data_IF_469472683957
#
_entry.id   IF_469472683957
#
_cell.length_a   1.000
_cell.length_b   1.000
_cell.length_c   1.000
_cell.angle_alpha   90.00
_cell.angle_beta   90.00
_cell.angle_gamma   90.00
#
_symmetry.space_group_name_H-M   'P 1'
#
loop_
_entity.id
_entity.type
_entity.pdbx_description
1 polymer ?
#
# COMPACT_ATOMS: atom_id res chain seq x y z
N UNK A 1 -2.09 27.75 -10.71
CA UNK A 1 -3.67 28.25 -10.38
C UNK A 1 -3.43 29.34 -9.25
N UNK A 2 -4.46 30.12 -8.90
CA UNK A 2 -4.10 31.19 -7.64
C UNK A 2 -4.29 30.74 -6.67
N UNK A 3 -3.61 30.69 -5.33
CA UNK A 3 -3.74 30.13 -3.99
C UNK A 3 -5.21 31.16 -3.88
N UNK A 4 -6.26 30.39 -3.53
CA UNK A 4 -7.56 30.34 -3.21
C UNK A 4 -8.07 30.19 -1.82
N UNK A 5 -8.59 30.33 -0.64
CA UNK A 5 -8.82 30.19 0.68
C UNK A 5 -9.75 28.65 0.28
N UNK A 6 -10.43 28.34 -0.79
CA UNK A 6 -11.20 27.25 -1.39
C UNK A 6 -10.32 25.63 -1.13
N UNK A 7 -8.71 25.80 -2.06
CA UNK A 7 -8.23 24.94 -2.62
C UNK A 7 -7.25 24.55 -1.03
N UNK A 8 -6.88 25.49 -0.24
CA UNK A 8 -5.70 25.08 0.71
C UNK A 8 -6.00 23.87 1.90
N UNK A 9 -7.45 24.04 2.25
CA UNK A 9 -7.78 21.83 2.81
C UNK A 9 -7.53 21.40 2.08
N UNK A 10 -7.42 21.27 0.55
CA UNK A 10 -7.37 19.67 -0.23
C UNK A 10 -5.77 20.03 -1.14
N UNK A 11 -5.21 20.83 -0.93
CA UNK A 11 -3.91 21.12 -1.46
C UNK A 11 -2.65 21.95 -0.86
N UNK A 12 -1.37 20.80 -0.45
CA UNK A 12 -0.70 21.63 0.71
C UNK A 12 0.10 21.92 -0.08
N UNK A 13 0.53 21.39 -0.86
CA UNK A 13 1.56 22.23 -2.60
C UNK A 13 1.64 22.67 -3.54
N UNK A 14 2.01 23.95 -3.84
CA UNK A 14 1.88 24.57 -4.73
C UNK A 14 3.13 24.71 -5.48
N UNK A 15 3.19 24.94 -6.82
CA UNK A 15 4.30 25.13 -7.79
C UNK A 15 3.82 26.37 -8.93
N UNK A 16 3.57 27.83 -8.29
CA UNK A 16 3.68 28.82 -9.27
C UNK A 16 4.61 28.64 -9.99
N UNK A 17 4.31 29.49 -11.42
CA UNK A 17 5.38 29.12 -12.55
C UNK A 17 5.50 30.38 -13.42
N UNK A 18 6.05 31.26 -13.73
CA UNK A 18 6.22 32.29 -14.93
C UNK A 18 5.12 32.74 -14.55
N UNK A 19 4.60 33.46 -13.87
CA UNK A 19 3.35 34.21 -13.58
C UNK A 19 3.19 34.95 -12.32
N UNK A 20 2.36 35.67 -11.65
CA UNK A 20 1.35 36.18 -10.74
C UNK A 20 0.36 35.89 -10.20
N UNK A 21 -0.21 36.22 -8.79
CA UNK A 21 -1.97 35.78 -8.46
C UNK A 21 -2.41 36.70 -9.32
N UNK A 22 -2.37 37.58 -10.37
CA UNK A 22 -3.75 38.17 -11.05
C UNK A 22 -4.21 39.41 -9.70
N UNK A 23 -4.02 39.20 -8.48
CA UNK A 23 -5.11 39.79 -7.57
C UNK A 23 -5.48 40.86 -7.58
N UNK A 24 -4.31 41.87 -8.33
CA UNK A 24 -3.92 43.21 -8.94
C UNK A 24 -3.91 43.25 -10.16
N UNK A 25 -4.73 42.52 -11.08
CA UNK A 25 -4.87 42.55 -12.29
C UNK A 25 -3.35 41.89 -13.18
N UNK A 26 -3.76 41.53 -14.56
CA UNK A 26 -2.52 40.99 -15.16
C UNK A 26 -0.98 40.97 -14.85
N UNK A 27 -0.79 42.40 -14.29
CA UNK A 27 0.72 42.88 -14.40
C UNK A 27 1.02 43.42 -12.72
N UNK A 28 -0.39 42.17 -11.76
CA UNK A 28 -0.40 43.07 -10.32
C UNK A 28 1.10 42.79 -9.82
N UNK A 29 1.65 41.28 -9.79
CA UNK A 29 3.27 41.57 -9.31
C UNK A 29 4.02 41.86 -9.71
N UNK A 30 4.12 42.89 -10.79
CA UNK A 30 4.61 43.97 -11.34
C UNK A 30 5.15 45.08 -10.68
N UNK A 31 3.45 45.33 -10.91
CA UNK A 31 3.63 46.65 -10.72
C UNK A 31 2.95 47.21 -8.76
N UNK A 32 2.43 45.80 -8.57
CA UNK A 32 1.56 46.16 -6.82
C UNK A 32 2.41 44.90 -6.58
N UNK A 33 3.54 44.56 -6.26
CA UNK A 33 3.99 43.04 -5.33
C UNK A 33 3.53 43.43 -4.05
N UNK A 34 3.71 44.26 -3.39
CA UNK A 34 3.15 43.77 -2.18
C UNK A 34 1.94 44.05 -1.71
N UNK A 35 0.46 44.40 -2.51
CA UNK A 35 -0.45 44.21 -2.40
C UNK A 35 -0.94 42.63 -3.04
N UNK A 36 -0.04 42.29 -4.28
CA UNK A 36 -0.55 40.84 -4.39
C UNK A 36 0.16 39.85 -3.37
N UNK A 37 1.55 40.19 -2.60
CA UNK A 37 1.68 39.00 -1.78
C UNK A 37 1.04 39.40 -0.27
N UNK A 38 0.59 40.40 -0.01
CA UNK A 38 -0.08 40.78 1.14
C UNK A 38 -1.91 40.26 1.09
N UNK A 39 -2.38 39.96 -0.47
CA UNK A 39 -3.39 39.46 -0.71
C UNK A 39 -2.85 37.96 -0.03
N UNK A 40 -2.18 36.81 -1.10
CA UNK A 40 -1.95 36.10 -0.61
C UNK A 40 -2.15 35.66 1.00
N UNK A 41 -0.91 36.51 1.55
CA UNK A 41 -0.86 36.08 3.20
C UNK A 41 -2.23 36.12 3.65
N UNK A 42 -3.36 36.66 3.23
CA UNK A 42 -4.38 36.82 4.40
C UNK A 42 -5.21 35.84 4.00
N UNK A 43 -4.65 35.34 2.54
CA UNK A 43 -5.71 34.09 2.45
C UNK A 43 -5.42 32.55 3.54
N UNK A 44 -3.90 32.85 3.54
CA UNK A 44 -3.33 32.07 4.38
C UNK A 44 -3.52 31.77 5.67
N UNK A 45 -3.44 33.10 6.05
CA UNK A 45 -3.65 33.57 7.52
C UNK A 45 -5.28 33.13 7.96
N UNK A 46 -6.29 33.29 6.87
CA UNK A 46 -7.63 32.78 7.16
C UNK A 46 -8.07 31.70 7.27
N UNK A 47 -7.42 30.88 5.86
CA UNK A 47 -7.26 29.63 6.14
C UNK A 47 -7.62 28.33 7.46
N UNK A 48 -6.49 28.72 8.61
CA UNK A 48 -6.15 27.39 9.59
C UNK A 48 -5.47 27.00 9.15
N UNK A 49 -4.57 27.13 7.68
CA UNK A 49 -3.68 26.23 7.18
C UNK A 49 -1.80 26.68 7.58
N UNK A 50 -1.94 28.12 8.44
CA UNK A 50 -0.77 28.43 7.94
C UNK A 50 0.76 27.71 7.85
N UNK A 51 0.35 26.88 8.57
CA UNK A 51 1.98 26.01 8.86
C UNK A 51 1.80 24.48 8.03
N UNK A 52 0.91 24.31 7.56
CA UNK A 52 0.49 23.48 6.38
C UNK A 52 0.26 23.38 5.03
N UNK A 53 1.09 23.84 4.32
CA UNK A 53 1.52 23.82 2.75
C UNK A 53 2.79 24.77 2.61
N UNK A 54 3.12 24.39 1.65
CA UNK A 54 4.56 25.04 0.61
C UNK A 54 4.43 25.62 -0.75
N UNK A 55 5.17 26.43 -0.78
CA UNK A 55 5.10 26.95 -2.37
C UNK A 55 6.43 27.10 -2.51
N UNK A 56 6.45 26.40 -3.79
CA UNK A 56 7.87 26.69 -4.51
C UNK A 56 7.74 27.09 -6.05
N UNK A 57 7.90 28.33 -5.26
CA UNK A 57 7.95 29.81 -6.88
C UNK A 57 9.39 29.46 -8.23
N UNK A 58 8.89 29.61 -9.04
CA UNK A 58 10.39 29.43 -10.34
C UNK A 58 9.87 30.59 -11.16
N UNK A 59 10.73 30.55 -11.65
CA UNK A 59 10.94 31.92 -13.29
C UNK A 59 11.89 31.69 -13.73
N UNK A 60 12.15 31.95 -15.01
CA UNK A 60 13.34 32.02 -16.16
C UNK A 60 13.91 33.50 -16.10
N UNK A 61 14.87 33.77 -16.12
CA UNK A 61 15.91 34.70 -15.87
C UNK A 61 15.74 35.93 -17.23
N UNK A 62 15.38 34.85 -18.03
CA UNK A 62 14.73 35.30 -20.10
C UNK A 62 13.34 35.21 -20.22
N UNK A 63 12.84 34.56 -18.64
CA UNK A 63 11.31 34.85 -19.18
C UNK A 63 10.36 36.37 -19.19
N UNK A 64 9.55 36.42 -20.36
CA UNK A 64 8.88 37.47 -20.21
C UNK A 64 7.44 37.69 -19.00
N UNK A 65 7.38 36.90 -18.35
CA UNK A 65 7.18 37.18 -16.92
C UNK A 65 7.72 36.84 -15.79
N UNK A 66 9.25 37.09 -15.80
CA UNK A 66 10.22 37.50 -14.29
C UNK A 66 9.68 38.93 -13.51
N UNK A 67 9.66 39.90 -14.79
CA UNK A 67 9.04 41.01 -13.52
C UNK A 67 7.94 40.95 -12.40
N UNK A 68 7.05 40.28 -13.30
CA UNK A 68 6.09 39.49 -12.34
C UNK A 68 6.06 38.92 -11.49
N UNK A 69 6.62 37.86 -11.79
CA UNK A 69 7.16 36.66 -10.53
C UNK A 69 8.19 36.84 -9.56
N UNK A 70 8.88 37.67 -9.85
CA UNK A 70 10.53 38.20 -9.39
C UNK A 70 9.72 39.23 -8.25
N UNK A 71 9.41 40.41 -8.61
CA UNK A 71 9.07 41.10 -7.76
C UNK A 71 7.58 40.50 -6.84
N UNK A 72 6.88 39.94 -7.31
CA UNK A 72 5.81 39.15 -5.94
C UNK A 72 6.54 38.07 -5.48
N UNK A 73 7.40 37.20 -5.50
CA UNK A 73 8.23 36.46 -4.83
C UNK A 73 8.72 36.64 -3.54
N UNK A 74 9.82 38.04 -4.11
CA UNK A 74 10.39 39.38 -2.82
C UNK A 74 9.68 39.53 -2.04
N UNK A 75 8.50 40.36 -2.92
CA UNK A 75 7.80 41.16 -1.67
C UNK A 75 6.87 39.51 -0.64
N UNK A 76 6.43 38.55 -0.96
CA UNK A 76 5.90 37.64 -0.69
C UNK A 76 7.37 37.02 0.61
N UNK A 77 8.44 37.12 0.83
CA UNK A 77 9.81 36.80 1.24
C UNK A 77 9.83 38.04 2.86
N UNK A 78 9.29 38.91 1.80
CA UNK A 78 9.49 40.21 3.47
C UNK A 78 8.26 39.75 4.29
N UNK A 79 7.15 38.99 4.08
CA UNK A 79 6.18 38.72 5.22
C UNK A 79 6.53 37.20 5.67
N UNK A 80 7.67 37.09 6.40
CA UNK A 80 8.61 36.34 6.87
C UNK A 80 7.54 35.66 7.94
N UNK A 81 6.17 36.08 8.81
CA UNK A 81 5.55 35.35 9.58
C UNK A 81 4.10 34.92 8.80
N UNK A 82 4.09 35.01 7.56
CA UNK A 82 3.65 34.21 6.45
C UNK A 82 4.04 32.75 5.46
N UNK A 83 4.95 33.73 4.71
CA UNK A 83 5.61 33.29 4.20
C UNK A 83 7.80 32.87 4.63
N UNK A 84 8.03 31.77 5.06
CA UNK A 84 9.20 31.59 5.69
C UNK A 84 10.20 30.23 4.84
N UNK A 85 11.14 30.37 5.31
CA UNK A 85 11.91 28.57 4.62
C UNK A 85 11.17 27.19 5.20
N UNK A 86 10.10 27.44 5.86
CA UNK A 86 9.60 25.93 5.92
C UNK A 86 8.84 25.94 4.87
N UNK A 87 7.98 26.72 4.51
CA UNK A 87 6.39 26.94 3.66
C UNK A 87 7.07 27.65 2.74
N UNK A 88 7.64 28.13 1.85
CA UNK A 88 8.16 29.20 0.46
C UNK A 88 9.51 29.13 0.16
N UNK A 89 9.78 29.08 -1.16
CA UNK A 89 11.05 29.07 -1.66
C UNK A 89 10.73 29.68 -2.99
N UNK A 90 12.07 30.74 -3.56
CA UNK A 90 11.43 30.87 -5.05
C UNK A 90 12.90 30.88 -5.59
N UNK A 91 12.77 30.39 -7.14
CA UNK A 91 13.91 29.64 -7.72
C UNK A 91 14.04 30.28 -9.10
N UNK A 92 15.17 30.46 -9.58
CA UNK A 92 15.39 31.23 -10.84
C UNK A 92 16.05 30.04 -11.40
N UNK A 93 16.01 30.14 -12.86
CA UNK A 93 16.78 29.40 -13.82
C UNK A 93 17.24 29.95 -14.66
N UNK A 94 18.50 30.01 -14.63
CA UNK A 94 19.47 30.73 -15.82
C UNK A 94 19.70 30.62 -17.17
N UNK A 95 19.04 31.31 -17.92
CA UNK A 95 18.57 31.09 -19.19
C UNK A 95 17.49 30.83 -19.46
N UNK A 96 16.50 30.51 -18.90
CA UNK A 96 14.97 29.82 -18.95
C UNK A 96 14.20 31.14 -19.18
N UNK A 97 13.28 30.26 -20.25
CA UNK A 97 12.43 31.57 -21.16
C UNK A 97 11.36 31.15 -20.72
N UNK A 98 10.40 31.61 -21.28
CA UNK A 98 8.44 31.07 -20.99
C UNK A 98 8.03 29.98 -21.99
N UNK A 99 9.01 29.28 -22.11
CA UNK A 99 8.56 27.69 -22.71
C UNK A 99 8.20 26.67 -21.94
N UNK A 100 8.32 25.10 -22.67
CA UNK A 100 7.88 23.84 -22.14
C UNK A 100 9.40 23.55 -21.62
N UNK A 101 10.18 24.05 -22.09
CA UNK A 101 11.87 23.18 -21.03
C UNK A 101 11.69 23.67 -19.72
N UNK A 102 11.28 24.78 -19.42
CA UNK A 102 11.71 25.80 -18.41
C UNK A 102 10.98 25.49 -17.67
N UNK A 103 9.41 24.83 -17.60
CA UNK A 103 8.60 24.38 -17.02
C UNK A 103 8.59 22.78 -16.30
N UNK A 104 8.94 22.03 -17.47
CA UNK A 104 9.40 20.83 -17.42
C UNK A 104 10.52 20.41 -16.34
N UNK A 105 11.31 21.58 -16.02
CA UNK A 105 12.57 21.42 -15.97
C UNK A 105 12.26 22.08 -14.04
N UNK A 106 11.26 23.28 -13.91
CA UNK A 106 10.26 23.53 -12.57
C UNK A 106 10.07 22.56 -11.87
N UNK A 107 9.22 21.68 -12.88
CA UNK A 107 8.08 20.51 -12.43
C UNK A 107 8.83 19.32 -11.91
N UNK A 108 10.10 19.03 -12.81
CA UNK A 108 11.12 17.74 -12.14
C UNK A 108 11.65 18.25 -11.28
N UNK A 109 12.41 19.94 -10.55
CA UNK A 109 13.07 20.20 -9.13
C UNK A 109 11.92 19.80 -8.68
N UNK A 110 10.62 20.50 -8.49
CA UNK A 110 9.86 21.07 -7.82
C UNK A 110 8.95 19.12 -7.22
N UNK A 111 8.80 18.28 -8.04
CA UNK A 111 8.12 17.12 -7.60
C UNK A 111 9.44 16.40 -6.43
N UNK A 112 10.86 16.50 -7.15
CA UNK A 112 11.86 15.78 -5.83
C UNK A 112 11.83 16.32 -5.06
N UNK A 113 11.45 17.88 -4.98
CA UNK A 113 11.48 19.04 -3.65
C UNK A 113 10.22 18.18 -2.71
N UNK A 114 8.97 18.34 -3.73
CA UNK A 114 7.64 17.94 -2.71
C UNK A 114 7.43 16.61 -2.53
N UNK A 115 8.08 15.75 -3.54
CA UNK A 115 7.72 13.79 -2.96
C UNK A 115 9.40 13.80 -3.12
N UNK A 116 10.36 14.00 -1.93
CA UNK A 116 11.66 13.75 -1.86
C UNK A 116 11.66 12.16 -1.64
N UNK A 117 12.15 11.19 -2.88
CA UNK A 117 12.52 10.87 -3.13
C UNK A 117 12.95 10.05 -1.89
N UNK A 118 11.85 9.69 -0.71
CA UNK A 118 12.59 9.11 0.37
C UNK A 118 13.72 8.50 0.20
N UNK A 119 14.42 9.06 1.27
CA UNK A 119 16.50 8.76 1.39
C UNK A 119 16.29 7.21 1.73
N UNK A 120 15.45 6.46 0.56
CA UNK A 120 16.24 5.47 0.29
C UNK A 120 17.06 5.94 -0.37
N UNK A 121 18.40 5.94 0.38
CA UNK A 121 20.01 5.57 -0.08
C UNK A 121 19.86 4.59 -0.94
N UNK A 122 20.03 4.58 -2.56
CA UNK A 122 19.90 3.30 -3.85
C UNK A 122 19.96 2.43 -2.78
N UNK A 123 19.01 1.56 -3.14
CA UNK A 123 19.06 0.22 -2.48
C UNK A 123 20.00 -0.64 -2.79
N UNK A 124 21.30 -0.67 -2.19
CA UNK A 124 22.20 -1.34 -2.35
C UNK A 124 21.27 -2.90 -1.76
N UNK A 125 21.22 -3.55 -2.87
CA UNK A 125 20.27 -4.49 -2.95
C UNK A 125 21.11 -5.37 -1.74
N UNK A 126 20.54 -5.61 -1.09
CA UNK A 126 21.37 -5.63 0.71
C UNK A 126 21.70 -7.42 0.28
N UNK A 127 20.15 -8.30 0.37
CA UNK A 127 20.18 -9.31 -0.34
C UNK A 127 19.80 -9.60 -1.79
N UNK A 128 20.14 -10.84 -2.57
CA UNK A 128 20.09 -11.53 -3.91
C UNK A 128 19.92 -12.75 -3.57
N UNK A 129 19.99 -12.84 -4.74
CA UNK A 129 18.92 -15.03 -5.07
C UNK A 129 20.24 -15.51 -4.03
N UNK A 130 21.44 -15.73 -4.07
CA UNK A 130 22.56 -16.17 -3.20
C UNK A 130 22.37 -16.16 -1.46
N UNK A 131 21.77 -14.79 -1.64
CA UNK A 131 22.37 -14.81 -0.19
C UNK A 131 20.97 -16.13 0.44
N UNK A 132 21.31 -15.77 1.97
CA UNK A 132 20.84 -17.54 2.77
C UNK A 132 20.13 -17.11 3.22
N UNK A 133 18.71 -17.55 3.49
CA UNK A 133 17.27 -17.59 4.37
C UNK A 133 17.57 -17.44 5.71
N UNK A 134 18.81 -17.99 6.53
CA UNK A 134 19.50 -17.70 8.15
C UNK A 134 20.08 -16.74 8.03
N UNK A 135 20.56 -15.70 6.83
CA UNK A 135 21.05 -14.18 7.31
C UNK A 135 20.19 -13.27 7.14
N UNK A 136 19.54 -13.48 6.35
CA UNK A 136 17.94 -12.85 6.32
C UNK A 136 17.44 -12.49 7.37
N UNK A 137 17.20 -13.98 7.82
CA UNK A 137 16.41 -14.01 9.21
C UNK A 137 17.00 -13.65 10.54
N UNK A 138 18.37 -13.46 10.34
CA UNK A 138 19.26 -12.69 11.92
C UNK A 138 19.47 -11.02 11.32
N UNK A 139 19.15 -10.50 10.14
CA UNK A 139 19.61 -9.46 9.85
C UNK A 139 18.90 -8.83 11.05
N UNK A 140 19.88 -7.81 11.33
CA UNK A 140 19.23 -6.03 12.42
C UNK A 140 18.04 -5.67 12.19
N UNK A 141 17.55 -5.77 11.14
CA UNK A 141 16.32 -5.13 10.64
C UNK A 141 14.81 -5.65 10.95
N UNK A 142 15.62 -6.93 10.96
CA UNK A 142 14.14 -7.73 11.24
C UNK A 142 13.88 -8.27 12.74
N UNK A 143 14.93 -7.89 13.39
CA UNK A 143 14.80 -7.97 15.32
C UNK A 143 14.05 -9.27 15.40
N UNK A 144 13.24 -9.77 16.54
CA UNK A 144 13.11 -10.91 16.78
C UNK A 144 11.92 -12.07 15.72
N UNK A 145 11.30 -10.61 14.87
CA UNK A 145 10.31 -11.27 13.98
C UNK A 145 10.90 -11.84 12.82
N UNK A 146 12.56 -11.70 12.62
CA UNK A 146 12.60 -12.37 10.82
C UNK A 146 12.55 -13.77 11.10
N UNK A 147 12.31 -14.43 11.89
CA UNK A 147 12.03 -15.81 11.66
C UNK A 147 10.64 -16.48 11.49
N UNK A 148 9.86 -15.42 11.32
CA UNK A 148 8.45 -14.71 10.62
C UNK A 148 8.31 -14.72 9.38
N UNK A 149 9.38 -14.16 8.42
CA UNK A 149 9.96 -14.02 7.19
C UNK A 149 9.55 -15.59 6.35
N UNK A 150 9.92 -16.26 6.92
CA UNK A 150 9.95 -17.35 6.01
C UNK A 150 9.62 -18.34 7.35
N UNK A 151 8.05 -18.92 7.32
CA UNK A 151 7.49 -19.20 8.56
C UNK A 151 7.74 -20.68 8.96
N UNK A 152 7.75 -20.77 10.21
CA UNK A 152 6.96 -21.47 11.17
C UNK A 152 6.65 -22.77 10.38
N UNK A 153 7.44 -23.80 10.89
CA UNK A 153 7.31 -25.22 10.05
C UNK A 153 8.37 -25.18 8.97
N UNK A 154 9.72 -25.01 9.11
CA UNK A 154 10.31 -25.31 8.31
C UNK A 154 10.40 -26.36 7.47
N UNK A 155 9.98 -28.06 7.66
CA UNK A 155 9.69 -28.85 6.63
C UNK A 155 8.88 -28.84 5.69
N UNK A 156 8.01 -27.87 5.16
CA UNK A 156 7.09 -27.54 4.34
C UNK A 156 8.48 -26.71 3.69
N UNK A 157 9.20 -26.08 3.80
CA UNK A 157 9.93 -25.11 2.62
C UNK A 157 11.27 -25.98 2.79
N UNK A 158 11.85 -25.79 1.44
CA UNK A 158 13.09 -26.23 1.03
C UNK A 158 13.50 -25.25 0.36
N UNK A 159 15.49 -25.19 0.24
CA UNK A 159 15.99 -24.49 0.05
C UNK A 159 16.63 -23.61 1.03
N UNK A 160 17.83 -23.12 0.99
CA UNK A 160 18.71 -22.50 1.59
C UNK A 160 19.10 -21.15 1.42
N UNK A 161 18.69 -20.64 0.16
CA UNK A 161 18.75 -19.08 -0.23
C UNK A 161 17.38 -18.68 -1.05
N UNK A 162 17.74 -17.51 -0.88
CA UNK A 162 16.17 -16.53 -1.38
C UNK A 162 16.14 -17.25 -3.05
N UNK A 163 17.06 -17.65 -4.03
CA UNK A 163 16.99 -17.94 -5.19
C UNK A 163 16.19 -19.55 -5.21
N UNK A 164 16.29 -20.35 -4.47
CA UNK A 164 15.87 -21.74 -4.29
C UNK A 164 15.45 -21.83 -3.42
N UNK A 165 14.63 -20.92 -2.76
CA UNK A 165 13.46 -20.93 -1.85
C UNK A 165 12.22 -21.66 -2.52
N UNK A 166 11.57 -23.02 -2.06
CA UNK A 166 10.52 -23.35 -2.79
C UNK A 166 9.43 -24.13 -1.78
N UNK A 167 8.02 -24.67 -2.35
CA UNK A 167 7.21 -25.37 -1.40
C UNK A 167 7.71 -26.70 -1.38
N UNK A 168 7.18 -27.54 -0.72
CA UNK A 168 7.05 -29.14 -0.43
C UNK A 168 6.50 -29.43 -2.10
N UNK A 169 5.20 -29.34 -1.61
CA UNK A 169 3.97 -29.48 -2.41
C UNK A 169 3.76 -29.02 -3.91
N UNK A 170 4.33 -27.79 -4.14
CA UNK A 170 4.24 -26.63 -5.42
C UNK A 170 5.49 -25.65 -5.28
N UNK A 171 5.62 -25.31 -6.72
CA UNK A 171 6.63 -24.36 -6.57
C UNK A 171 6.16 -23.37 -7.62
N UNK A 172 5.67 -21.78 -6.95
CA UNK A 172 5.73 -20.83 -7.85
C UNK A 172 6.14 -19.72 -7.09
N UNK A 173 7.00 -20.36 -6.04
CA UNK A 173 7.92 -19.04 -5.42
C UNK A 173 8.78 -18.08 -6.45
N UNK A 174 8.03 -17.37 -7.18
CA UNK A 174 9.16 -16.52 -7.64
C UNK A 174 10.84 -15.52 -6.90
N UNK A 175 11.95 -16.31 -7.81
CA UNK A 175 13.11 -15.90 -6.84
C UNK A 175 12.74 -14.67 -6.65
N UNK A 176 13.22 -13.65 -7.71
CA UNK A 176 13.57 -12.43 -7.90
C UNK A 176 11.85 -11.70 -7.09
N UNK A 177 10.69 -11.95 -7.02
CA UNK A 177 10.11 -11.37 -6.08
C UNK A 177 10.47 -11.59 -4.89
N UNK A 178 10.36 -12.39 -4.15
CA UNK A 178 11.34 -12.78 -3.17
C UNK A 178 12.44 -12.03 -2.54
N UNK A 179 13.35 -11.89 -3.56
CA UNK A 179 14.67 -10.81 -3.33
C UNK A 179 13.92 -9.16 -2.98
N UNK A 180 12.97 -8.88 -3.48
CA UNK A 180 12.07 -8.14 -3.96
C UNK A 180 11.35 -7.48 -2.45
N UNK A 181 10.57 -8.73 -2.04
CA UNK A 181 9.74 -8.49 -0.69
C UNK A 181 11.20 -8.61 0.56
N UNK A 182 11.94 -8.99 0.45
CA UNK A 182 12.75 -9.19 1.86
C UNK A 182 13.66 -7.47 1.62
N UNK A 183 14.27 -6.88 0.46
CA UNK A 183 14.77 -6.03 0.19
C UNK A 183 13.48 -4.54 0.81
N UNK A 184 12.59 -4.53 0.43
CA UNK A 184 11.10 -3.59 0.20
C UNK A 184 11.56 -3.61 2.07
N UNK A 185 10.88 -4.75 2.51
CA UNK A 185 11.09 -4.33 4.21
C UNK A 185 12.20 -4.36 5.05
N UNK A 186 13.23 -4.73 4.31
CA UNK A 186 14.26 -4.35 5.34
C UNK A 186 14.81 -2.94 5.23
N UNK A 187 14.67 -2.19 3.56
CA UNK A 187 14.55 -0.64 3.29
C UNK A 187 13.50 -0.13 4.28
N UNK A 188 12.58 -0.31 4.61
CA UNK A 188 11.67 0.27 5.45
C UNK A 188 12.41 0.32 6.68
N UNK A 189 12.26 -0.75 7.59
CA UNK A 189 13.31 -0.71 8.71
C UNK A 189 14.16 -0.23 8.62
N UNK A 190 14.87 0.10 7.93
CA UNK A 190 16.49 0.67 8.26
C UNK A 190 15.94 2.02 8.37
N UNK A 191 14.68 2.86 7.34
CA UNK A 191 14.54 4.10 7.28
C UNK A 191 13.56 4.13 8.44
N UNK A 192 13.34 3.67 9.72
CA UNK A 192 12.72 3.46 10.40
C UNK A 192 11.13 3.15 10.25
N UNK A 193 10.73 2.68 10.01
CA UNK A 193 9.22 2.01 9.40
C UNK A 193 8.97 1.06 10.32
N UNK A 194 8.14 1.10 10.90
CA UNK A 194 7.38 -0.19 11.20
C UNK A 194 7.11 -1.05 10.61
N UNK A 195 7.19 -2.39 10.30
CA UNK A 195 7.15 -3.35 9.33
C UNK A 195 6.25 -4.20 9.79
N UNK A 196 6.13 -4.54 10.68
CA UNK A 196 5.77 -5.89 11.72
C UNK A 196 4.88 -5.29 12.95
N UNK A 197 3.45 -6.07 13.22
CA UNK A 197 3.42 -5.72 14.28
C UNK A 197 2.67 -7.22 14.85
N UNK A 198 3.10 -7.13 16.03
CA UNK A 198 2.80 -8.15 17.06
C UNK A 198 0.84 -7.82 17.83
N UNK A 199 0.26 -8.75 16.99
CA UNK A 199 -1.31 -8.49 17.37
C UNK A 199 -1.38 -9.01 18.82
N UNK A 200 -0.38 -9.86 19.50
CA UNK A 200 -1.06 -10.44 20.96
C UNK A 200 0.05 -9.65 21.96
N UNK A 201 -0.36 -9.09 23.24
CA UNK A 201 0.06 -8.61 23.85
C UNK A 201 0.84 -9.95 25.11
N UNK A 202 2.27 -9.24 25.50
CA UNK A 202 2.72 -10.36 26.60
C UNK A 202 2.33 -10.77 27.76
N UNK A 203 0.93 -10.60 27.75
CA UNK A 203 0.07 -11.53 28.80
C UNK A 203 -0.46 -12.50 28.12
N UNK A 204 -1.21 -12.29 26.82
CA UNK A 204 -1.73 -13.35 26.13
C UNK A 204 -0.31 -14.46 25.66
N UNK A 205 0.86 -14.00 25.15
CA UNK A 205 2.03 -14.69 24.97
C UNK A 205 2.26 -15.50 26.09
N UNK A 206 2.43 -15.19 27.12
CA UNK A 206 2.42 -15.81 28.58
C UNK A 206 1.66 -16.69 28.71
N UNK A 207 0.46 -16.52 28.37
CA UNK A 207 -0.73 -17.58 29.03
C UNK A 207 -0.18 -18.79 27.68
N UNK A 208 -0.33 -18.27 26.08
CA UNK A 208 -0.33 -19.06 25.52
C UNK A 208 1.29 -18.97 24.53
N UNK A 209 2.03 -19.46 24.42
CA UNK A 209 3.52 -19.55 23.94
C UNK A 209 3.48 -19.45 22.64
N UNK A 210 2.75 -19.90 22.09
CA UNK A 210 2.49 -20.46 20.58
C UNK A 210 1.79 -18.64 19.85
N UNK A 211 1.55 -18.01 20.50
CA UNK A 211 0.62 -16.54 20.25
C UNK A 211 2.08 -15.65 19.69
N UNK A 212 3.52 -15.75 20.35
CA UNK A 212 4.87 -15.41 19.66
C UNK A 212 4.76 -15.68 17.93
N UNK A 213 4.18 -17.00 17.52
CA UNK A 213 4.43 -17.23 16.10
C UNK A 213 3.36 -16.88 15.13
N UNK A 214 2.87 -15.50 15.49
CA UNK A 214 1.70 -15.00 14.67
C UNK A 214 2.06 -13.39 14.44
N UNK A 215 1.60 -12.87 13.71
CA UNK A 215 1.40 -11.35 13.63
C UNK A 215 1.46 -10.72 12.24
N UNK A 216 1.35 -9.33 11.79
CA UNK A 216 1.26 -8.75 10.75
C UNK A 216 2.42 -7.97 9.86
N UNK A 217 2.99 -8.51 9.00
CA UNK A 217 3.60 -7.96 8.38
C UNK A 217 2.99 -6.71 7.60
N UNK A 218 3.39 -5.43 7.39
CA UNK A 218 2.96 -4.46 7.29
C UNK A 218 3.33 -3.78 5.49
N UNK A 219 2.93 -3.93 4.63
CA UNK A 219 3.28 -3.32 3.09
C UNK A 219 2.31 -2.10 3.13
N UNK A 220 3.13 -0.91 3.79
CA UNK A 220 2.62 0.56 3.38
C UNK A 220 2.33 0.70 1.93
N UNK A 221 1.00 1.59 1.86
CA UNK A 221 0.30 2.33 0.87
C UNK A 221 0.76 3.71 1.00
N UNK A 222 -0.69 4.43 0.28
CA UNK A 222 -0.79 5.60 0.96
C UNK A 222 -1.79 5.94 1.90
N UNK A 223 -1.40 7.26 2.72
CA UNK A 223 -1.67 7.52 3.68
C UNK A 223 -3.18 7.87 3.47
N UNK A 224 -3.95 7.33 4.57
CA UNK A 224 -5.36 7.12 4.93
C UNK A 224 -6.37 6.03 4.20
N UNK A 225 -5.17 5.61 2.54
CA UNK A 225 -6.34 4.49 2.10
C UNK A 225 -6.57 3.17 2.60
N UNK A 226 -7.70 2.41 1.94
CA UNK A 226 -8.33 1.49 2.43
C UNK A 226 -7.15 0.13 2.47
N UNK A 227 -7.33 -0.50 3.26
CA UNK A 227 -6.43 -1.33 3.59
C UNK A 227 -7.04 -3.32 3.36
N UNK A 228 -6.34 -4.35 2.78
CA UNK A 228 -6.20 -5.40 2.70
C UNK A 228 -5.42 -6.66 3.82
N UNK A 229 -5.68 -7.49 4.21
CA UNK A 229 -5.46 -8.71 5.01
C UNK A 229 -4.96 -9.82 3.85
N UNK A 230 -3.70 -10.03 3.24
CA UNK A 230 -3.27 -11.00 2.79
C UNK A 230 -3.10 -12.59 3.76
N UNK A 231 -4.28 -13.43 3.48
CA UNK A 231 -3.36 -15.09 3.43
C UNK A 231 -3.15 -15.61 3.56
N UNK A 232 -2.05 -16.47 3.48
CA UNK A 232 -1.22 -17.38 2.81
C UNK A 232 -2.15 -18.72 2.84
N UNK A 233 -1.63 -19.70 1.78
CA UNK A 233 -2.08 -20.98 1.58
C UNK A 233 -1.31 -21.63 2.79
N UNK A 234 -1.83 -23.13 2.45
CA UNK A 234 -0.55 -23.95 3.47
C UNK A 234 -1.30 -24.82 4.37
N UNK A 235 -2.28 -25.18 3.78
CA UNK A 235 -3.36 -26.61 3.93
C UNK A 235 -3.62 -26.36 5.75
N UNK A 236 -3.13 -25.21 6.69
CA UNK A 236 -3.21 -25.09 8.05
C UNK A 236 -2.43 -25.63 8.21
N UNK A 237 -1.06 -26.16 7.98
CA UNK A 237 0.01 -27.42 8.57
C UNK A 237 1.02 -26.00 7.99
N UNK A 238 0.83 -25.25 7.18
CA UNK A 238 2.30 -23.85 7.62
C UNK A 238 1.48 -22.93 6.89
N UNK A 239 2.20 -21.89 6.71
CA UNK A 239 1.99 -20.59 6.56
C UNK A 239 2.55 -20.48 4.97
N UNK A 240 2.34 -20.45 3.63
CA UNK A 240 3.16 -20.39 2.91
C UNK A 240 3.44 -18.88 2.26
N UNK A 241 4.07 -17.85 3.00
CA UNK A 241 3.91 -16.73 2.98
C UNK A 241 4.56 -15.65 1.94
N UNK A 242 5.93 -16.59 1.74
CA UNK A 242 6.88 -16.04 0.19
C UNK A 242 6.35 -16.47 -1.35
N UNK A 243 4.39 -16.60 -1.24
CA UNK A 243 4.05 -17.47 -1.98
C UNK A 243 2.69 -17.06 -2.73
N UNK A 244 1.81 -16.88 -1.58
CA UNK A 244 0.50 -16.26 -1.92
C UNK A 244 0.15 -15.01 -0.99
N UNK A 245 1.11 -14.45 -0.06
CA UNK A 245 0.48 -13.24 0.78
C UNK A 245 1.57 -12.23 0.60
N UNK A 246 2.60 -12.51 0.98
CA UNK A 246 3.53 -11.58 0.72
C UNK A 246 3.67 -10.42 -0.19
N UNK A 247 4.06 -11.88 -1.84
CA UNK A 247 3.88 -11.12 -3.15
C UNK A 247 2.20 -10.21 -3.26
N UNK A 248 1.20 -10.47 -3.08
CA UNK A 248 0.09 -9.75 -2.91
C UNK A 248 -0.10 -8.10 -2.30
N UNK A 249 0.24 -8.76 -0.78
CA UNK A 249 0.80 -7.29 -0.15
C UNK A 249 1.57 -6.43 -0.55
N UNK A 250 2.40 -6.55 -1.31
CA UNK A 250 3.91 -6.02 -1.89
C UNK A 250 3.28 -5.02 -3.24
N UNK A 251 2.28 -5.99 -4.03
CA UNK A 251 1.82 -5.41 -5.00
C UNK A 251 0.82 -4.43 -4.71
N UNK A 252 -0.46 -4.81 -3.65
CA UNK A 252 -1.32 -3.99 -3.56
C UNK A 252 -1.00 -2.43 -2.95
N UNK A 253 0.80 -2.32 -1.98
CA UNK A 253 1.14 -1.61 -1.72
C UNK A 253 1.67 -0.41 -2.68
N UNK A 254 2.06 -1.05 -3.80
CA UNK A 254 2.73 -0.24 -5.07
C UNK A 254 1.82 -0.30 -5.72
N UNK A 255 0.13 -0.26 -5.49
CA UNK A 255 -0.91 0.44 -6.25
C UNK A 255 -1.58 1.41 -5.43
N UNK A 256 -1.04 1.23 -4.12
CA UNK A 256 -1.48 2.87 -3.04
C UNK A 256 -2.37 1.91 -1.82
N UNK A 257 -2.78 0.59 -2.22
CA UNK A 257 -3.33 0.09 -0.82
C UNK A 257 -2.26 -0.50 0.23
N UNK A 258 -3.20 0.21 1.87
CA UNK A 258 -2.22 -0.09 2.81
C UNK A 258 -2.22 -2.42 2.56
N UNK A 259 -1.67 -2.83 3.08
CA UNK A 259 -1.68 -4.10 2.71
C UNK A 259 -1.02 -5.06 3.89
N UNK A 260 -1.51 -5.65 4.44
CA UNK A 260 -0.91 -6.62 5.57
C UNK A 260 -0.69 -7.88 5.16
N UNK A 261 -0.05 -8.52 5.45
CA UNK A 261 0.69 -9.74 5.34
C UNK A 261 0.24 -10.67 6.58
N UNK A 262 -0.85 -11.93 7.08
CA UNK A 262 -1.09 -12.55 7.89
C UNK A 262 -0.22 -13.54 8.52
N UNK A 263 0.90 -13.54 9.00
CA UNK A 263 1.38 -15.15 9.92
C UNK A 263 0.75 -15.64 10.73
N UNK A 264 0.17 -16.38 10.11
CA UNK A 264 -1.27 -17.24 11.31
C UNK A 264 -0.56 -18.40 12.16
N UNK A 265 -0.80 -19.00 13.10
CA UNK A 265 -0.53 -20.25 13.83
C UNK A 265 -1.48 -21.80 12.90
N UNK A 266 -0.59 -22.61 12.51
CA UNK A 266 -1.41 -23.45 12.11
C UNK A 266 -1.98 -24.12 12.66
N UNK A 267 -3.33 -24.97 12.14
CA UNK A 267 -4.61 -25.55 12.70
C UNK A 267 -5.75 -24.08 12.35
N UNK A 268 -6.47 -25.03 11.97
CA UNK A 268 -8.02 -23.95 11.12
C UNK A 268 -8.51 -22.85 12.36
N UNK A 269 -8.74 -23.75 13.75
CA UNK A 269 -9.12 -22.88 15.15
C UNK A 269 -7.93 -21.66 15.25
N UNK A 270 -6.82 -21.60 15.50
CA UNK A 270 -5.74 -21.14 15.63
C UNK A 270 -5.87 -20.32 14.22
N UNK A 271 -5.93 -20.44 13.08
CA UNK A 271 -5.69 -19.49 11.75
C UNK A 271 -6.65 -18.83 12.17
N UNK A 272 -8.00 -18.58 12.51
CA UNK A 272 -9.21 -17.85 12.91
C UNK A 272 -8.82 -17.42 13.53
N UNK A 273 -8.89 -17.47 14.82
CA UNK A 273 -8.02 -16.87 15.82
C UNK A 273 -7.28 -15.46 15.83
N UNK A 274 -5.94 -15.62 14.68
CA UNK A 274 -5.21 -14.80 14.67
C UNK A 274 -6.15 -13.67 13.33
N UNK A 275 -6.36 -14.54 12.63
CA UNK A 275 -7.18 -13.28 11.26
C UNK A 275 -8.12 -12.88 11.66
N UNK A 276 -9.30 -12.86 13.01
CA UNK A 276 -10.21 -12.37 13.69
C UNK A 276 -9.39 -11.47 14.63
N UNK A 277 -8.17 -11.89 14.89
CA UNK A 277 -7.47 -10.58 15.86
C UNK A 277 -6.66 -9.74 15.01
N UNK A 278 -5.85 -10.10 14.46
CA UNK A 278 -5.78 -9.45 13.23
C UNK A 278 -6.59 -8.07 12.88
N UNK A 279 -8.01 -8.61 12.44
CA UNK A 279 -8.70 -7.63 12.40
C UNK A 279 -9.17 -6.47 13.08
N UNK A 280 -9.56 -7.05 14.20
CA UNK A 280 -9.88 -6.02 15.73
C UNK A 280 -8.27 -5.60 15.43
N UNK A 281 -7.42 -5.40 16.13
CA UNK A 281 -6.02 -5.03 15.86
C UNK A 281 -5.96 -3.76 14.93
N UNK A 282 -5.76 -4.41 13.48
CA UNK A 282 -6.06 -2.45 12.77
C UNK A 282 -6.81 -1.71 12.71
N UNK A 283 -8.48 -1.94 13.38
CA UNK A 283 -9.08 -1.31 13.82
C UNK A 283 -9.16 -0.47 14.99
N UNK A 284 -8.68 -1.01 15.62
CA UNK A 284 -8.70 -0.33 17.14
C UNK A 284 -7.07 0.70 16.67
N UNK A 285 -6.28 0.11 16.14
CA UNK A 285 -5.44 1.04 15.98
C UNK A 285 -4.84 1.93 14.45
N UNK A 286 -6.24 2.08 13.76
CA UNK A 286 -6.40 2.22 12.41
C UNK A 286 -5.68 4.18 12.21
N UNK A 287 -5.63 4.92 13.02
CA UNK A 287 -4.95 5.78 13.18
C UNK A 287 -3.73 5.98 13.36
N UNK A 288 -3.14 5.49 13.90
CA UNK A 288 -1.78 4.88 14.37
C UNK A 288 -1.19 4.10 13.13
N UNK A 289 -1.86 3.28 12.61
CA UNK A 289 -1.48 2.49 11.14
C UNK A 289 -1.46 3.70 10.01
N UNK A 290 -2.73 5.01 10.06
CA UNK A 290 -2.77 5.50 9.44
C UNK A 290 -3.61 4.95 8.24
N UNK A 291 -4.43 4.35 8.36
CA UNK A 291 -5.46 3.30 7.43
C UNK A 291 -6.76 3.62 7.29
N UNK A 292 -7.44 3.78 6.18
CA UNK A 292 -8.68 4.01 6.32
C UNK A 292 -9.66 2.00 6.09
N UNK A 293 -10.49 2.10 7.61
CA UNK A 293 -11.14 0.87 7.51
C UNK A 293 -12.34 0.53 7.03
N UNK A 294 -12.76 1.61 6.43
CA UNK A 294 -14.11 1.32 5.54
C UNK A 294 -13.90 0.54 4.42
N UNK A 295 -14.66 -0.52 4.24
CA UNK A 295 -14.34 -1.11 3.05
C UNK A 295 -13.81 -1.83 2.76
N UNK A 296 -12.49 -2.15 3.68
CA UNK A 296 -11.63 -3.14 3.78
C UNK A 296 -11.50 -4.55 2.86
N UNK A 297 -10.68 -5.21 2.90
CA UNK A 297 -10.82 -6.09 2.07
C UNK A 297 -9.84 -7.67 2.87
N UNK A 298 -10.45 -8.91 2.83
CA UNK A 298 -9.90 -10.16 2.77
C UNK A 298 -9.30 -10.36 1.89
N UNK A 299 -8.36 -11.00 1.51
CA UNK A 299 -7.37 -11.88 0.04
C UNK A 299 -6.70 -13.27 1.03
N UNK A 300 -6.64 -13.93 0.16
CA UNK A 300 -6.32 -15.45 0.22
C UNK A 300 -6.22 -16.24 -1.00
N UNK A 301 -5.05 -16.81 -0.79
CA UNK A 301 -4.53 -18.37 -1.24
C UNK A 301 -5.48 -19.51 -0.85
N UNK A 302 -5.65 -20.34 -1.58
CA UNK A 302 -5.60 -21.97 -0.76
C UNK A 302 -6.06 -21.76 0.56
N UNK A 303 -5.58 -22.37 1.29
CA UNK A 303 -6.26 -22.14 2.94
C UNK A 303 -6.48 -20.90 3.47
N UNK A 304 -5.92 -20.09 2.87
CA UNK A 304 -5.82 -18.49 3.34
C UNK A 304 -7.11 -17.58 2.54
N UNK A 305 -7.44 -18.28 1.62
CA UNK A 305 -8.85 -17.63 0.97
C UNK A 305 -9.86 -18.40 1.88
N UNK A 306 -9.49 -19.57 1.91
CA UNK A 306 -10.37 -19.92 2.86
C UNK A 306 -11.19 -19.54 3.99
N UNK A 307 -9.80 -19.14 4.85
CA UNK A 307 -10.17 -18.32 6.09
C UNK A 307 -10.79 -16.81 5.64
N UNK A 308 -10.45 -16.32 4.73
CA UNK A 308 -11.24 -15.25 3.98
C UNK A 308 -12.44 -14.89 4.18
N UNK A 309 -13.04 -16.31 3.52
CA UNK A 309 -14.04 -16.42 2.66
C UNK A 309 -15.21 -16.85 4.26
N UNK A 310 -14.38 -17.64 5.06
CA UNK A 310 -15.37 -17.81 6.81
C UNK A 310 -14.96 -16.54 7.06
N UNK A 311 -14.56 -15.77 7.26
CA UNK A 311 -14.84 -13.90 8.22
C UNK A 311 -15.49 -13.44 7.40
N UNK A 312 -15.43 -13.57 6.13
CA UNK A 312 -16.80 -13.02 5.11
C UNK A 312 -17.74 -13.08 5.57
N UNK A 313 -18.09 -14.32 5.48
CA UNK A 313 -19.54 -14.79 5.90
C UNK A 313 -19.32 -14.68 7.27
N UNK A 314 -19.27 -15.14 8.25
CA UNK A 314 -19.40 -14.95 9.43
C UNK A 314 -18.56 -13.77 11.00
N UNK A 315 -18.73 -13.08 10.31
CA UNK A 315 -17.66 -11.73 10.46
C UNK A 315 -18.55 -11.58 12.12
N UNK A 316 -19.46 -11.35 12.09
CA UNK A 316 -19.99 -11.42 13.41
C UNK A 316 -19.42 -12.72 14.75
N UNK A 317 -19.86 -13.64 14.12
CA UNK A 317 -19.51 -15.01 15.14
C UNK A 317 -18.10 -14.69 15.80
N UNK A 318 -16.95 -14.14 15.34
CA UNK A 318 -15.90 -13.94 15.33
C UNK A 318 -15.73 -12.20 16.09
N UNK A 319 -17.11 -11.55 16.22
CA UNK A 319 -16.87 -10.07 17.04
C UNK A 319 -16.06 -9.69 16.05
N UNK A 320 -16.26 -9.35 15.09
CA UNK A 320 -15.48 -8.77 13.74
C UNK A 320 -16.32 -7.94 12.56
N UNK A 321 -15.33 -6.73 12.84
CA UNK A 321 -16.33 -6.05 11.48
C UNK A 321 -16.42 -6.37 10.25
N UNK A 322 -17.64 -6.81 9.13
CA UNK A 322 -17.51 -7.39 7.86
C UNK A 322 -16.93 -6.42 7.25
N UNK A 323 -16.19 -7.47 6.19
CA UNK A 323 -15.26 -6.98 5.00
C UNK A 323 -16.00 -6.56 4.06
N UNK A 324 -15.77 -5.62 3.11
CA UNK A 324 -16.14 -4.62 2.06
C UNK A 324 -16.09 -5.39 0.98
N UNK A 325 -15.01 -6.13 0.76
CA UNK A 325 -15.12 -7.46 -0.52
C UNK A 325 -14.00 -8.31 0.29
N UNK A 326 -14.40 -9.55 -0.56
CA UNK A 326 -13.26 -11.37 -0.27
C UNK A 326 -12.56 -10.99 -1.43
N UNK A 327 -11.50 -11.73 -1.56
CA UNK A 327 -10.64 -12.31 -3.10
C UNK A 327 -10.26 -13.44 -2.64
N UNK A 328 -10.53 -14.40 -3.26
CA UNK A 328 -10.43 -15.72 -3.41
C UNK A 328 -9.25 -16.40 -4.04
N UNK A 329 -8.11 -16.89 -4.20
CA UNK A 329 -7.66 -18.08 -5.02
C UNK A 329 -7.50 -19.62 -4.69
N UNK A 330 -7.53 -20.11 -5.93
CA UNK A 330 -7.85 -21.83 -5.57
C UNK A 330 -7.74 -22.53 -4.73
N UNK A 331 -9.02 -21.98 -4.27
CA UNK A 331 -9.57 -22.60 -3.44
C UNK A 331 -10.88 -23.94 -3.29
N UNK A 332 -11.24 -25.08 -2.64
CA UNK A 332 -12.39 -25.47 -2.46
C UNK A 332 -13.79 -25.25 -1.76
N UNK A 333 -13.49 -24.13 -1.29
CA UNK A 333 -14.49 -23.54 -0.19
C UNK A 333 -16.00 -23.19 -0.96
N UNK A 334 -16.97 -23.95 -0.42
CA UNK A 334 -18.14 -24.12 -1.37
C UNK A 334 -19.05 -23.23 -0.24
N UNK A 335 -19.03 -23.15 0.88
CA UNK A 335 -19.89 -22.81 2.38
C UNK A 335 -19.92 -20.94 1.92
N UNK A 336 -21.30 -20.56 1.99
CA UNK A 336 -21.81 -18.88 1.88
C UNK A 336 -23.22 -18.54 2.42
N UNK A 337 -23.32 -17.32 3.14
CA UNK A 337 -24.35 -17.02 3.35
C UNK A 337 -24.82 -15.92 2.59
N UNK A 338 -26.10 -15.34 2.83
CA UNK A 338 -26.77 -14.22 2.74
C UNK A 338 -25.98 -12.55 2.87
N UNK A 339 -25.37 -13.36 4.35
CA UNK A 339 -24.02 -11.85 4.55
C UNK A 339 -22.50 -11.60 3.88
N UNK A 340 -22.63 -12.73 3.21
CA UNK A 340 -21.26 -12.79 2.38
C UNK A 340 -21.25 -11.84 1.88
N UNK A 341 -19.76 -10.71 1.85
CA UNK A 341 -19.36 -9.15 0.96
C UNK A 341 -19.45 -9.92 -0.31
N UNK A 342 -19.38 -8.90 -1.41
CA UNK A 342 -19.08 -9.03 -3.14
C UNK A 342 -17.56 -9.99 -2.91
N UNK A 343 -17.67 -11.03 -3.91
CA UNK A 343 -16.50 -11.35 -3.79
C UNK A 343 -16.22 -11.79 -5.67
N UNK A 344 -14.69 -11.77 -5.17
CA UNK A 344 -13.63 -12.07 -6.11
C UNK A 344 -13.03 -13.35 -6.33
N UNK A 345 -13.29 -14.62 -7.10
CA UNK A 345 -12.49 -15.45 -7.40
C UNK A 345 -11.60 -15.60 -8.70
N UNK A 346 -10.81 -16.22 -8.75
CA UNK A 346 -9.66 -17.21 -9.54
C UNK A 346 -9.22 -18.45 -9.31
N UNK A 347 -8.95 -19.41 -10.05
CA UNK A 347 -8.53 -20.86 -10.11
C UNK A 347 -8.63 -21.27 -11.18
N UNK A 348 -7.23 -22.16 -10.83
CA UNK A 348 -6.67 -22.88 -12.28
C UNK A 348 -7.41 -23.96 -12.84
N UNK A 349 -7.85 -24.06 -13.97
CA UNK A 349 -8.68 -25.58 -14.58
C UNK A 349 -7.69 -26.68 -14.54
N UNK A 350 -6.92 -26.97 -14.29
CA UNK A 350 -5.90 -27.87 -13.70
C UNK A 350 -5.55 -28.51 -12.43
N UNK A 351 -6.24 -27.91 -11.35
CA UNK A 351 -6.24 -27.52 -10.30
C UNK A 351 -6.43 -29.26 -9.51
N UNK A 352 -5.24 -30.03 -9.39
CA UNK A 352 -5.51 -31.17 -8.93
C UNK A 352 -6.00 -31.43 -7.26
N UNK A 353 -5.79 -29.70 -5.99
CA UNK A 353 -6.15 -29.92 -5.14
C UNK A 353 -7.47 -29.77 -4.77
N UNK A 354 -7.90 -27.97 -5.22
CA UNK A 354 -9.16 -27.48 -5.64
C UNK A 354 -9.85 -27.32 -6.40
N UNK A 355 -11.00 -27.92 -6.40
CA UNK A 355 -11.83 -28.37 -7.80
C UNK A 355 -12.20 -26.63 -8.51
N UNK A 356 -12.09 -25.91 -9.33
CA UNK A 356 -12.55 -24.66 -9.99
C UNK A 356 -14.21 -24.77 -10.07
N UNK A 357 -14.74 -26.01 -10.60
CA UNK A 357 -16.01 -25.99 -10.22
C UNK A 357 -17.10 -25.70 -9.19
N UNK A 358 -16.13 -26.40 -8.52
CA UNK A 358 -16.64 -25.94 -6.81
C UNK A 358 -16.98 -24.52 -6.03
N UNK A 359 -15.66 -23.68 -6.50
CA UNK A 359 -15.44 -22.57 -6.63
C UNK A 359 -16.35 -21.58 -7.55
N UNK A 360 -16.49 -21.91 -8.44
CA UNK A 360 -17.98 -21.44 -9.51
C UNK A 360 -19.14 -21.31 -9.01
N UNK A 361 -19.44 -22.51 -8.52
CA UNK A 361 -20.62 -22.79 -8.48
C UNK A 361 -21.35 -22.20 -7.31
N UNK A 362 -19.96 -21.64 -5.89
CA UNK A 362 -20.25 -20.72 -4.58
C UNK A 362 -21.02 -19.17 -5.25
N UNK A 363 -19.81 -18.78 -6.21
CA UNK A 363 -20.07 -17.95 -6.81
C UNK A 363 -21.22 -17.62 -7.74
N UNK A 364 -21.84 -18.17 -8.57
CA UNK A 364 -23.28 -19.06 -9.18
C UNK A 364 -24.06 -18.17 -7.98
N UNK A 365 -24.16 -18.86 -7.35
CA UNK A 365 -25.37 -18.98 -5.98
C UNK A 365 -25.05 -17.55 -5.56
N UNK A 366 -24.16 -17.32 -5.02
CA UNK A 366 -23.94 -15.67 -4.52
C UNK A 366 -24.31 -14.61 -5.52
N UNK A 367 -24.16 -14.88 -6.70
CA UNK A 367 -24.72 -13.99 -7.22
C UNK A 367 -26.06 -14.05 -7.87
N UNK A 368 -26.90 -15.58 -7.63
CA UNK A 368 -27.99 -15.06 -7.90
C UNK A 368 -29.18 -14.95 -6.35
N UNK A 369 -28.35 -14.90 -5.73
CA UNK A 369 -28.66 -14.35 -4.15
C UNK A 369 -28.75 -12.74 -4.15
N UNK A 370 -28.26 -12.07 -5.44
CA UNK A 370 -27.89 -10.39 -5.57
C UNK A 370 -26.25 -9.91 -4.77
N UNK A 371 -25.35 -10.56 -4.34
CA UNK A 371 -24.35 -10.51 -4.51
C UNK A 371 -23.87 -10.12 -5.02
N UNK A 372 -22.47 -9.36 -5.26
CA UNK A 372 -21.73 -9.10 -6.66
C UNK A 372 -20.63 -10.26 -6.21
N UNK A 373 -20.24 -10.68 -7.27
CA UNK A 373 -19.19 -11.75 -7.78
C UNK A 373 -18.54 -11.68 -9.40
N UNK A 374 -17.37 -11.76 -9.24
CA UNK A 374 -16.62 -12.31 -10.28
C UNK A 374 -15.62 -13.20 -10.22
N UNK A 375 -15.37 -14.35 -11.52
CA UNK A 375 -14.81 -15.12 -11.30
C UNK A 375 -14.18 -15.77 -12.96
N UNK A 376 -12.67 -15.88 -12.62
CA UNK A 376 -12.18 -16.22 -13.37
C UNK A 376 -11.72 -17.69 -13.11
N UNK A 377 -11.54 -18.01 -14.22
CA UNK A 377 -11.06 -20.19 -14.77
C UNK A 377 -10.21 -19.62 -15.38
N UNK A 378 -8.40 -19.82 -14.65
CA UNK A 378 -7.51 -19.70 -16.08
C UNK A 378 -7.04 -21.42 -16.65
N UNK A 379 -7.09 -21.07 -17.67
CA UNK A 379 -7.30 -22.64 -18.73
C UNK A 379 -5.67 -23.00 -18.30
N UNK A 380 -5.67 -24.57 -18.10
CA UNK A 380 -4.47 -25.08 -18.05
C UNK A 380 -3.56 -25.15 -16.47
N UNK A 381 -4.05 -23.79 -15.59
CA UNK A 381 -2.96 -23.74 -14.75
C UNK A 381 -3.57 -24.52 -13.80
N UNK A 382 -2.34 -25.47 -12.69
CA UNK A 382 -2.43 -26.17 -11.40
C UNK A 382 -2.65 -25.21 -10.45
N UNK A 383 -3.02 -25.58 -9.24
CA UNK A 383 -3.03 -24.96 -7.67
C UNK A 383 -1.87 -24.12 -7.56
N UNK A 384 -1.72 -23.10 -6.73
CA UNK A 384 -0.85 -22.37 -6.40
C UNK A 384 -0.20 -21.26 -7.14
N UNK A 385 -0.68 -21.08 -8.22
CA UNK A 385 -0.37 -19.84 -9.11
C UNK A 385 0.59 -18.56 -8.72
N UNK A 386 0.14 -17.91 -7.41
CA UNK A 386 0.79 -17.14 -7.11
C UNK A 386 -0.33 -15.52 -7.26
N UNK A 387 0.98 -14.68 -7.95
CA UNK A 387 0.77 -14.00 -8.82
C UNK A 387 0.53 -14.07 -10.58
N UNK A 388 0.64 -15.32 -10.80
CA UNK A 388 0.31 -15.96 -11.86
C UNK A 388 1.33 -15.01 -13.07
N UNK A 389 2.71 -14.79 -12.62
CA UNK A 389 3.65 -14.13 -13.45
C UNK A 389 3.89 -14.99 -14.24
N UNK A 390 4.00 -14.56 -15.99
CA UNK A 390 4.64 -15.09 -17.02
C UNK A 390 3.43 -16.47 -17.20
N UNK A 391 2.51 -16.27 -16.91
CA UNK A 391 1.46 -17.24 -17.22
C UNK A 391 -0.04 -16.65 -17.63
N UNK A 392 -1.09 -17.73 -18.13
CA UNK A 392 -2.42 -16.93 -18.21
C UNK A 392 -3.75 -16.12 -17.59
N UNK A 393 -2.72 -16.36 -16.21
CA UNK A 393 -3.83 -15.62 -15.32
C UNK A 393 -2.40 -13.84 -14.84
N UNK A 394 -1.47 -13.73 -15.36
CA UNK A 394 -1.09 -12.68 -15.10
C UNK A 394 -1.88 -11.59 -15.37
N UNK A 395 -1.96 -10.71 -14.56
CA UNK A 395 -3.08 -8.94 -14.12
C UNK A 395 -3.53 -9.62 -13.31
N UNK A 396 -4.43 -10.60 -12.76
CA UNK A 396 -5.26 -11.32 -12.06
C UNK A 396 -6.14 -10.03 -11.14
N UNK A 397 -4.74 -9.94 -10.36
CA UNK A 397 -4.32 -8.82 -9.32
C UNK A 397 -5.04 -7.38 -9.86
N UNK A 398 -4.70 -6.83 -10.47
CA UNK A 398 -5.38 -5.95 -11.16
C UNK A 398 -7.10 -6.05 -11.35
N UNK A 399 -7.56 -6.75 -11.63
CA UNK A 399 -9.00 -7.45 -11.85
C UNK A 399 -9.58 -7.25 -10.42
N UNK A 400 -9.10 -8.02 -9.47
CA UNK A 400 -9.20 -8.27 -8.28
C UNK A 400 -9.75 -6.59 -7.15
N UNK A 401 -8.17 -5.55 -7.80
CA UNK A 401 -8.17 -4.30 -7.30
C UNK A 401 -9.51 -3.58 -7.79
N UNK A 402 -9.44 -3.71 -9.36
CA UNK A 402 -10.85 -3.26 -9.95
C UNK A 402 -11.86 -3.15 -9.32
N UNK A 403 -12.16 -4.66 -8.84
CA UNK A 403 -13.23 -5.35 -8.05
C UNK A 403 -13.36 -4.87 -7.23
N UNK A 404 -12.82 -5.09 -6.43
CA UNK A 404 -12.60 -4.54 -4.89
C UNK A 404 -13.40 -2.70 -4.54
N UNK A 405 -12.31 -1.97 -5.68
CA UNK A 405 -12.36 -0.63 -5.66
C UNK A 405 -14.32 -0.18 -6.25
N UNK A 406 -14.81 -1.08 -6.85
CA UNK A 406 -16.21 -1.30 -7.40
C UNK A 406 -16.93 -1.51 -6.41
N UNK A 407 -16.63 -2.20 -5.42
CA UNK A 407 -17.90 -2.77 -4.34
C UNK A 407 -17.31 -2.23 -2.93
N UNK A 408 -16.48 -1.70 -3.14
CA UNK A 408 -15.97 -0.98 -0.99
C UNK A 408 -16.44 0.19 -0.72
N UNK A 409 -17.60 0.74 -1.12
CA UNK A 409 -18.49 1.81 -0.98
C UNK A 409 -19.03 2.10 0.66
#
# INVERSE_FOLDING_TARGET
MPLSAGYIPYTRMYLPMSGDNWSQGMYGGQYHPKETAQFLADIVNKSGYKDDFYVWYAVGTKDVRLPQTDNQAKAMGELTDTFNSNNFSYHMKEGGQHDFYAVWEFCYHALQFFFPASNVAPVTATFNRQSKISDVMADKSFGTFGRLLFPVNSGYYNGTTLGNLRLTWYNHIDPDKTVEIVNTLKSRADAGQIIFYDIYTEAEKKADPAKKDTGLFFFKGNVGSQFAICNAGGGFSYVGAMHDSFPHALELSKKGYNAFALIYRPGWDTAMEDLARAIKFIHEHASELQVDVKGYSLWGGSAGARMAATLGSYASDYGVLRAGTVVMQYTGHSDWTRNDPPTYACCGTSDGIASWSGMKRRLDAMSAAGIPTEFHAYEGLPHGFGLGTGTVAEGWIDDAVAFWKANSK
#
